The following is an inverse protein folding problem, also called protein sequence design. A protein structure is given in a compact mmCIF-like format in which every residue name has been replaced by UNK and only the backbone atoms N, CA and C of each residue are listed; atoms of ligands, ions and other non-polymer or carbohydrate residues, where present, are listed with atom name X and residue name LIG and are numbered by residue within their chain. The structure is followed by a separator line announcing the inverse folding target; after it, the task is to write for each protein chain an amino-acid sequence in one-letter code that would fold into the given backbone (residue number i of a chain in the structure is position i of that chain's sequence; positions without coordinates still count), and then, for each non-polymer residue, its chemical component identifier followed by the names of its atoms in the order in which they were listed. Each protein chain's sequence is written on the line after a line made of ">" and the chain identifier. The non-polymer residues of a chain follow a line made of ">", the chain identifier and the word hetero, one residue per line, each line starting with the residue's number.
data_IF_386563939320
#
_entry.id   IF_386563939320
#
_cell.length_a   1.000
_cell.length_b   1.000
_cell.length_c   1.000
_cell.angle_alpha   90.00
_cell.angle_beta   90.00
_cell.angle_gamma   90.00
#
_symmetry.space_group_name_H-M   'P 1'
#
loop_
_entity.id
_entity.type
_entity.pdbx_description
1 polymer ?
#
# COMPACT_ATOMS: atom_id res chain seq x y z
N UNK A 1 -3.73 18.82 29.84
CA UNK A 1 -3.99 19.36 28.82
C UNK A 1 -4.88 18.14 28.20
N UNK A 2 -5.80 18.70 27.57
CA UNK A 2 -7.16 18.04 27.23
C UNK A 2 -7.05 18.48 25.33
N UNK A 3 -6.63 16.84 24.99
CA UNK A 3 -6.24 16.79 23.37
C UNK A 3 -7.76 16.01 23.11
N UNK A 4 -8.71 16.70 22.32
CA UNK A 4 -10.06 15.79 21.89
C UNK A 4 -9.81 14.63 20.71
N UNK A 5 -10.58 13.96 20.60
CA UNK A 5 -10.67 13.15 19.42
C UNK A 5 -10.89 13.55 18.11
N UNK A 6 -12.11 14.43 18.43
CA UNK A 6 -12.22 15.23 17.21
C UNK A 6 -11.24 16.44 16.54
N UNK A 7 -10.20 16.83 17.47
CA UNK A 7 -9.14 17.56 16.89
C UNK A 7 -8.04 16.85 15.79
N UNK A 8 -8.05 15.61 16.43
CA UNK A 8 -7.00 14.64 15.54
C UNK A 8 -7.86 14.55 14.67
N UNK A 9 -8.93 14.01 14.47
CA UNK A 9 -9.82 13.66 13.41
C UNK A 9 -10.31 14.96 12.28
N UNK A 10 -9.98 16.16 12.68
CA UNK A 10 -9.86 16.84 11.94
C UNK A 10 -8.62 16.86 11.14
N UNK A 11 -7.09 16.87 11.76
CA UNK A 11 -5.84 16.84 11.13
C UNK A 11 -5.26 16.18 10.48
N UNK A 12 -6.43 14.58 10.82
CA UNK A 12 -6.26 13.53 9.92
C UNK A 12 -7.14 14.06 8.09
N UNK A 13 -8.44 14.04 8.52
CA UNK A 13 -9.03 14.83 7.69
C UNK A 13 -8.27 15.94 6.61
N UNK A 14 -7.84 17.38 6.95
CA UNK A 14 -7.13 18.01 6.68
C UNK A 14 -5.69 17.20 5.47
N UNK A 15 -4.67 16.01 6.26
CA UNK A 15 -3.55 15.78 5.49
C UNK A 15 -4.60 14.34 4.37
N UNK A 16 -5.07 13.83 4.82
CA UNK A 16 -5.85 12.85 3.54
C UNK A 16 -6.39 13.54 2.24
N UNK A 17 -7.33 14.83 2.34
CA UNK A 17 -7.84 15.78 1.65
C UNK A 17 -6.63 16.68 0.88
N UNK A 18 -5.77 16.76 1.83
CA UNK A 18 -4.57 17.63 1.42
C UNK A 18 -4.92 18.88 0.96
N UNK A 19 -6.19 19.63 1.38
CA UNK A 19 -6.20 20.94 1.39
C UNK A 19 -7.29 21.35 2.54
N UNK A 20 -7.38 22.60 3.20
CA UNK A 20 -8.82 22.72 3.90
C UNK A 20 -9.78 22.63 3.99
N UNK A 21 -10.54 23.06 2.43
CA UNK A 21 -11.44 23.23 1.67
C UNK A 21 -11.99 21.86 1.70
N UNK A 22 -11.30 20.66 1.43
CA UNK A 22 -11.55 19.18 0.76
C UNK A 22 -12.24 19.03 2.16
N UNK A 23 -11.07 19.26 3.22
CA UNK A 23 -11.60 18.56 4.55
C UNK A 23 -12.54 18.82 4.74
N UNK A 24 -12.68 20.44 4.80
CA UNK A 24 -14.08 20.90 5.65
C UNK A 24 -15.32 20.49 4.78
N UNK A 25 -15.09 20.08 3.44
CA UNK A 25 -16.61 19.66 2.87
C UNK A 25 -16.66 18.02 3.31
N UNK A 26 -15.68 17.35 3.67
CA UNK A 26 -15.47 15.73 3.79
C UNK A 26 -16.19 15.69 5.31
N UNK A 27 -15.55 16.78 6.33
CA UNK A 27 -16.42 17.11 7.57
C UNK A 27 -17.84 17.29 7.70
N UNK A 28 -18.87 18.12 6.94
CA UNK A 28 -19.65 18.43 6.46
C UNK A 28 -19.36 20.06 7.45
N UNK A 29 -18.14 20.36 7.35
CA UNK A 29 -18.07 22.00 8.67
C UNK A 29 -17.47 23.39 7.51
N UNK A 30 -17.73 24.22 8.15
CA UNK A 30 -16.80 25.11 7.37
C UNK A 30 -15.67 25.09 7.49
N UNK A 31 -14.75 25.62 6.17
CA UNK A 31 -13.15 25.74 6.20
C UNK A 31 -12.84 26.34 7.57
N UNK A 32 -13.10 27.36 8.01
CA UNK A 32 -12.67 28.38 8.87
C UNK A 32 -12.87 27.69 10.14
N UNK A 33 -13.96 26.38 10.45
CA UNK A 33 -14.03 25.23 11.83
C UNK A 33 -12.64 24.68 11.99
N UNK A 34 -12.62 24.10 10.27
CA UNK A 34 -11.36 23.01 10.45
C UNK A 34 -9.92 23.91 10.78
N UNK A 35 -10.07 25.29 10.19
CA UNK A 35 -8.65 25.67 10.83
C UNK A 35 -8.38 26.59 12.13
N UNK A 36 -9.55 26.73 12.56
CA UNK A 36 -9.53 26.82 14.14
C UNK A 36 -9.38 25.72 15.05
N UNK A 37 -10.03 24.57 15.02
CA UNK A 37 -9.60 23.63 15.02
C UNK A 37 -8.35 23.14 15.58
N UNK A 38 -7.72 22.42 14.25
CA UNK A 38 -6.28 22.14 14.22
C UNK A 38 -5.11 23.47 14.85
N UNK A 39 -5.55 25.11 14.54
CA UNK A 39 -4.68 25.67 15.70
C UNK A 39 -5.20 25.70 17.25
N UNK A 40 -5.95 24.97 17.27
CA UNK A 40 -6.27 24.81 18.87
C UNK A 40 -5.51 23.83 19.64
N UNK A 41 -5.35 22.54 18.42
CA UNK A 41 -4.58 21.30 19.07
C UNK A 41 -3.59 21.79 18.59
N UNK A 42 -2.64 22.59 17.62
CA UNK A 42 -1.31 23.16 17.68
C UNK A 42 -0.88 23.76 19.01
N UNK A 43 -2.02 24.92 19.34
CA UNK A 43 -1.60 25.82 20.68
C UNK A 43 -1.90 24.81 22.05
N UNK A 44 -2.51 23.26 22.26
CA UNK A 44 -2.49 22.44 23.61
C UNK A 44 -1.17 21.83 23.14
N UNK A 45 -0.78 21.55 21.99
CA UNK A 45 0.44 20.45 22.02
C UNK A 45 1.52 21.61 21.91
N UNK A 46 1.47 23.16 22.02
CA UNK A 46 2.57 23.74 21.84
C UNK A 46 3.52 23.55 20.22
N UNK A 47 3.05 22.77 20.21
CA UNK A 47 4.01 22.47 18.53
C UNK A 47 3.01 22.85 16.76
N UNK A 48 3.69 23.16 15.93
CA UNK A 48 3.36 23.26 14.97
C UNK A 48 3.29 21.58 14.02
N UNK A 49 1.71 21.18 13.44
CA UNK A 49 1.74 19.74 12.62
C UNK A 49 1.88 20.21 11.24
N UNK A 50 1.32 21.62 10.75
CA UNK A 50 1.67 21.84 9.43
C UNK A 50 2.16 22.90 9.14
N UNK A 51 3.04 22.75 7.90
CA UNK A 51 3.29 24.39 7.22
C UNK A 51 2.20 24.74 6.33
N UNK A 52 1.98 25.45 6.55
CA UNK A 52 0.90 26.03 5.82
C UNK A 52 1.50 27.00 4.55
N UNK A 53 1.81 26.60 3.49
CA UNK A 53 2.06 27.25 2.09
C UNK A 53 0.71 27.15 1.78
N UNK A 54 0.31 28.90 0.68
CA UNK A 54 -0.53 29.41 -0.32
C UNK A 54 -1.01 27.91 -1.12
N UNK A 55 -0.22 27.02 -2.03
CA UNK A 55 -0.51 26.09 -2.16
C UNK A 55 -0.43 24.71 -2.04
N UNK A 56 -0.04 24.14 -0.89
CA UNK A 56 0.38 23.09 -0.45
C UNK A 56 0.25 22.81 1.16
N UNK A 57 -0.39 21.28 1.88
CA UNK A 57 -0.23 21.28 2.58
C UNK A 57 0.85 20.21 2.77
N UNK A 58 1.73 20.54 3.86
CA UNK A 58 3.39 19.77 4.25
C UNK A 58 3.56 19.03 5.98
N UNK A 59 3.55 18.11 6.30
CA UNK A 59 3.82 17.68 7.48
C UNK A 59 5.19 18.41 8.07
N UNK A 60 4.55 18.70 8.82
CA UNK A 60 6.46 19.23 9.89
C UNK A 60 6.79 17.63 10.48
N UNK A 61 7.80 17.54 10.84
CA UNK A 61 8.31 15.97 11.44
C UNK A 61 7.73 15.84 12.68
N UNK A 62 7.21 16.66 13.43
CA UNK A 62 6.14 16.51 14.52
C UNK A 62 4.80 15.85 13.92
N UNK A 63 4.55 16.69 12.97
CA UNK A 63 3.18 16.14 12.37
C UNK A 63 3.03 14.57 11.46
N UNK A 64 4.42 14.44 10.58
CA UNK A 64 4.67 12.82 10.00
C UNK A 64 4.67 11.89 11.04
N UNK A 65 5.55 12.00 12.63
CA UNK A 65 4.94 11.12 13.83
C UNK A 65 3.61 11.09 13.85
N UNK A 66 2.86 12.09 14.71
CA UNK A 66 1.88 12.58 15.33
C UNK A 66 0.29 11.94 14.09
N UNK A 67 0.81 12.02 12.86
CA UNK A 67 -0.20 11.81 12.03
C UNK A 67 -0.65 9.99 11.62
N UNK A 68 0.02 9.23 11.74
CA UNK A 68 0.13 7.80 11.79
C UNK A 68 -0.65 7.30 13.19
N UNK A 69 -0.26 7.99 14.28
CA UNK A 69 -0.56 7.59 15.92
C UNK A 69 -2.33 8.10 15.97
N UNK A 70 -2.38 9.53 15.47
CA UNK A 70 -3.56 9.44 15.65
C UNK A 70 -5.04 8.55 14.68
N UNK A 71 -4.08 8.25 14.00
CA UNK A 71 -5.16 7.05 12.57
C UNK A 71 -5.28 6.29 13.55
N UNK A 72 -4.54 5.95 14.09
CA UNK A 72 -4.66 4.18 14.88
C UNK A 72 -5.72 4.44 15.81
N UNK A 73 -5.80 5.49 16.82
CA UNK A 73 -6.32 5.96 17.43
C UNK A 73 -8.05 6.48 17.89
N UNK A 74 -7.84 6.69 16.56
CA UNK A 74 -9.50 7.18 15.61
C UNK A 74 -10.09 5.78 15.27
N UNK A 75 -9.26 4.91 14.83
CA UNK A 75 -9.62 3.46 14.36
C UNK A 75 -10.01 2.88 15.34
N UNK A 76 -8.74 2.72 16.53
CA UNK A 76 -9.92 1.72 17.12
C UNK A 76 -11.03 2.33 18.55
N UNK A 77 -11.26 3.98 18.64
CA UNK A 77 -12.52 4.36 18.72
C UNK A 77 -13.24 3.79 17.76
N UNK A 78 -13.15 4.14 16.61
CA UNK A 78 -14.06 3.57 15.14
C UNK A 78 -14.50 1.94 16.07
N UNK A 79 -13.64 1.24 16.21
CA UNK A 79 -13.72 -0.30 16.66
C UNK A 79 -14.38 -0.40 17.63
N UNK A 80 -14.28 0.44 18.73
CA UNK A 80 -14.87 0.19 20.06
C UNK A 80 -16.24 0.08 19.81
N UNK A 81 -16.79 1.74 19.01
CA UNK A 81 -17.80 1.97 18.37
C UNK A 81 -18.62 0.52 17.61
N UNK A 82 -18.06 0.01 16.84
CA UNK A 82 -18.66 -1.07 15.91
C UNK A 82 -18.71 -2.57 16.98
N UNK A 83 -17.58 -2.77 17.83
CA UNK A 83 -18.04 -3.78 18.46
C UNK A 83 -19.33 -3.74 19.31
N UNK A 84 -19.33 -2.07 20.03
CA UNK A 84 -20.60 -2.08 20.62
C UNK A 84 -22.05 -2.16 20.37
N UNK A 85 -21.90 -1.74 18.73
CA UNK A 85 -23.13 -1.69 18.07
C UNK A 85 -23.74 -2.54 17.04
N UNK A 86 -22.57 -3.62 16.54
CA UNK A 86 -22.82 -4.81 15.75
C UNK A 86 -21.96 -5.98 16.04
N UNK A 87 -21.40 -6.50 17.11
CA UNK A 87 -20.73 -7.00 17.95
C UNK A 87 -19.53 -7.75 17.01
N UNK A 88 -19.43 -6.88 15.41
CA UNK A 88 -17.97 -7.37 14.80
C UNK A 88 -17.09 -6.73 14.77
N UNK A 89 -16.12 -7.11 15.13
CA UNK A 89 -14.32 -6.62 14.79
C UNK A 89 -14.31 -6.30 13.41
N UNK A 90 -13.01 -5.52 13.01
CA UNK A 90 -12.66 -5.63 11.75
C UNK A 90 -11.15 -5.38 11.59
N UNK A 91 -10.68 -6.14 10.45
CA UNK A 91 -9.06 -6.42 10.83
C UNK A 91 -8.79 -5.76 9.08
N UNK A 92 -8.31 -4.96 8.62
CA UNK A 92 -7.63 -3.69 7.93
C UNK A 92 -6.51 -4.54 7.27
N UNK A 93 -6.55 -5.11 6.19
CA UNK A 93 -5.21 -5.46 5.37
C UNK A 93 -4.40 -4.76 4.26
N UNK A 94 -3.43 -4.21 4.70
CA UNK A 94 -3.05 -3.12 3.57
C UNK A 94 -2.14 -3.54 2.43
N UNK A 95 -1.78 -3.08 1.59
CA UNK A 95 -1.07 -3.30 0.62
C UNK A 95 -0.85 -2.06 -1.34
N UNK A 96 -0.06 -2.28 -1.38
CA UNK A 96 0.83 -1.30 -2.45
C UNK A 96 -0.60 -1.53 -3.66
N UNK A 97 0.67 -2.47 -4.55
CA UNK A 97 -0.19 -2.49 -6.03
C UNK A 97 -1.49 -3.69 -5.78
N UNK A 98 -0.69 -4.82 -5.10
CA UNK A 98 -1.99 -5.95 -5.29
C UNK A 98 -1.97 -6.57 -3.77
N UNK A 99 -2.73 -7.30 -3.37
CA UNK A 99 -2.63 -7.43 -2.16
C UNK A 99 -2.27 -9.36 -2.26
N UNK A 100 -2.80 -10.25 -2.71
CA UNK A 100 -2.50 -11.40 -3.27
C UNK A 100 -2.61 -12.41 -4.08
N UNK A 101 -2.99 -11.14 -5.32
CA UNK A 101 -3.19 -11.63 -6.63
C UNK A 101 -4.31 -12.41 -6.30
N UNK A 102 -4.39 -14.09 -7.27
CA UNK A 102 -4.96 -14.87 -7.98
C UNK A 102 -5.57 -15.05 -6.22
N UNK A 103 -5.24 -15.22 -5.19
CA UNK A 103 -5.46 -15.53 -4.08
C UNK A 103 -6.50 -14.81 -3.51
N UNK A 104 -6.65 -13.36 -3.54
CA UNK A 104 -7.08 -12.33 -2.98
C UNK A 104 -8.76 -12.98 -2.90
N UNK A 105 -9.37 -13.33 -3.76
CA UNK A 105 -10.08 -13.72 -3.85
C UNK A 105 -10.82 -14.96 -2.69
N UNK A 106 -10.01 -15.75 -2.68
CA UNK A 106 -10.18 -17.08 -1.99
C UNK A 106 -9.97 -16.69 -0.43
N UNK A 107 -8.88 -15.91 -0.37
CA UNK A 107 -8.29 -15.22 1.18
C UNK A 107 -9.71 -14.89 1.75
N UNK A 108 -10.46 -14.01 1.24
CA UNK A 108 -11.66 -13.07 1.36
C UNK A 108 -12.74 -14.04 2.28
N UNK A 109 -13.15 -14.99 1.01
CA UNK A 109 -14.31 -15.83 1.59
C UNK A 109 -13.46 -17.12 2.33
N UNK A 110 -12.35 -17.24 2.65
CA UNK A 110 -12.12 -18.31 3.35
C UNK A 110 -11.95 -17.68 4.52
N UNK A 111 -11.79 -16.28 5.01
CA UNK A 111 -11.49 -15.63 5.91
C UNK A 111 -13.39 -15.22 6.56
N UNK A 112 -13.98 -15.00 5.80
CA UNK A 112 -15.28 -14.79 6.00
C UNK A 112 -16.08 -16.41 6.59
N UNK A 113 -15.44 -17.37 6.05
CA UNK A 113 -15.83 -18.78 6.80
C UNK A 113 -15.26 -18.69 7.87
N UNK A 114 -14.17 -18.81 8.40
CA UNK A 114 -13.49 -18.86 9.39
C UNK A 114 -13.69 -18.32 10.31
N UNK A 115 -13.80 -16.38 10.29
CA UNK A 115 -13.87 -15.73 11.21
C UNK A 115 -15.28 -14.50 11.10
N UNK A 116 -16.42 -15.57 11.20
CA UNK A 116 -17.58 -14.52 10.63
C UNK A 116 -18.12 -13.18 11.25
N UNK A 117 -16.82 -12.97 12.75
CA UNK A 117 -17.03 -11.94 13.53
C UNK A 117 -16.21 -10.92 13.39
N UNK A 118 -15.33 -11.18 12.23
CA UNK A 118 -14.38 -10.26 12.02
C UNK A 118 -14.20 -9.51 10.93
N UNK A 119 -14.66 -8.31 10.37
CA UNK A 119 -14.81 -8.23 8.81
C UNK A 119 -13.55 -7.96 8.45
N UNK A 120 -13.19 -8.64 7.12
CA UNK A 120 -11.93 -8.48 6.35
C UNK A 120 -12.24 -6.97 5.27
N UNK A 121 -11.39 -5.85 5.50
CA UNK A 121 -11.05 -4.82 4.72
C UNK A 121 -9.66 -4.74 4.17
N UNK A 122 -9.52 -5.05 2.84
CA UNK A 122 -8.75 -4.72 2.04
C UNK A 122 -8.11 -3.47 1.39
N UNK A 123 -6.66 -2.85 2.03
CA UNK A 123 -6.47 -1.23 1.93
C UNK A 123 -5.56 -0.90 0.87
N UNK A 124 -6.18 -0.56 -0.43
CA UNK A 124 -4.97 -0.12 -1.34
C UNK A 124 -4.27 1.27 -0.61
N UNK A 125 -2.67 1.30 -0.68
CA UNK A 125 -2.04 2.41 -0.29
C UNK A 125 -0.63 2.24 -0.32
N UNK A 126 0.00 3.18 -1.55
CA UNK A 126 1.18 3.24 -2.27
C UNK A 126 2.23 3.93 -1.86
N UNK A 127 2.14 2.82 -0.54
CA UNK A 127 3.54 3.12 -0.02
C UNK A 127 4.74 1.96 0.76
N UNK A 128 5.64 2.01 0.91
CA UNK A 128 6.13 1.42 1.03
C UNK A 128 5.98 -0.05 2.02
N UNK A 129 5.12 0.65 3.47
CA UNK A 129 4.50 -0.56 4.38
C UNK A 129 3.20 -1.03 4.19
N UNK A 130 2.56 -0.71 2.84
CA UNK A 130 0.86 -0.71 2.84
C UNK A 130 0.57 -0.14 3.18
N UNK A 131 0.41 0.87 3.98
CA UNK A 131 -0.15 1.64 4.84
C UNK A 131 0.02 1.59 6.59
N UNK A 132 0.89 0.51 6.72
CA UNK A 132 1.20 0.37 7.90
C UNK A 132 1.96 1.32 8.83
N UNK A 133 2.57 1.64 8.31
CA UNK A 133 3.42 2.79 8.86
C UNK A 133 3.03 4.24 9.05
N UNK A 134 1.70 4.57 8.20
CA UNK A 134 0.59 5.43 7.99
C UNK A 134 -0.28 5.71 8.84
N UNK A 135 -0.50 4.26 9.66
CA UNK A 135 -1.48 3.51 10.87
C UNK A 135 -2.77 3.63 10.26
N UNK A 136 -2.93 3.19 9.03
CA UNK A 136 -4.60 2.94 8.10
C UNK A 136 -4.71 1.76 7.92
N UNK A 137 -3.73 0.96 7.93
CA UNK A 137 -3.77 -0.64 8.39
C UNK A 137 -3.04 -1.42 9.39
N UNK A 138 -3.76 -2.68 9.84
CA UNK A 138 -3.96 -3.17 11.36
C UNK A 138 -2.23 -4.22 10.76
N UNK A 139 -2.33 -4.96 9.47
CA UNK A 139 -1.49 -5.68 9.03
C UNK A 139 -1.09 -5.36 7.34
N UNK A 140 0.21 -5.31 6.80
CA UNK A 140 0.06 -5.59 5.14
C UNK A 140 0.94 -6.59 4.80
N UNK A 141 0.77 -6.48 3.44
CA UNK A 141 1.16 -7.71 2.42
C UNK A 141 2.00 -6.44 1.22
N UNK A 142 3.57 -7.20 1.70
CA UNK A 142 4.43 -6.11 1.05
C UNK A 142 5.25 -7.05 0.38
N UNK A 143 5.71 -6.87 -1.04
CA UNK A 143 7.26 -7.25 -2.01
C UNK A 143 8.40 -6.33 -1.71
N UNK A 144 8.61 -5.40 -0.88
CA UNK A 144 10.02 -4.85 -0.81
C UNK A 144 10.35 -5.19 0.79
N UNK A 145 11.57 -5.47 0.84
CA UNK A 145 11.93 -5.37 1.90
C UNK A 145 11.68 -3.73 3.11
N UNK A 146 10.91 -4.73 4.45
CA UNK A 146 10.01 -4.34 5.24
C UNK A 146 11.10 -3.51 6.02
N UNK A 147 10.85 -2.27 7.04
CA UNK A 147 11.96 -2.05 7.80
C UNK A 147 11.76 -2.69 9.20
N UNK A 148 12.32 -4.36 9.38
CA UNK A 148 12.06 -4.82 10.41
C UNK A 148 12.58 -4.05 11.94
N UNK A 149 13.14 -3.09 11.92
CA UNK A 149 12.95 -2.61 13.42
C UNK A 149 11.77 -2.07 13.77
N UNK A 150 10.82 -1.56 13.00
CA UNK A 150 9.11 -1.13 13.57
C UNK A 150 8.55 -2.64 13.80
N UNK A 151 8.84 -3.39 12.64
CA UNK A 151 7.51 -4.20 12.63
C UNK A 151 7.87 -5.54 12.67
N UNK A 152 6.95 -6.80 13.21
CA UNK A 152 7.31 -8.25 12.62
C UNK A 152 6.88 -8.29 11.40
N UNK A 153 7.53 -9.40 11.09
CA UNK A 153 7.68 -9.91 9.69
C UNK A 153 7.57 -11.24 9.81
N UNK A 154 6.96 -12.32 8.51
CA UNK A 154 6.92 -12.99 7.88
C UNK A 154 6.88 -13.02 6.64
N UNK A 155 7.84 -14.14 5.99
CA UNK A 155 8.06 -14.65 4.38
C UNK A 155 7.03 -15.66 4.42
N UNK A 156 5.78 -15.39 3.47
CA UNK A 156 4.66 -16.38 3.22
C UNK A 156 4.79 -17.15 2.34
N UNK A 157 5.70 -16.64 0.75
CA UNK A 157 5.48 -17.58 -0.42
C UNK A 157 6.93 -16.36 -1.05
N UNK A 158 6.33 -16.65 -2.23
CA UNK A 158 7.58 -16.48 -3.40
C UNK A 158 6.70 -16.23 -4.38
N UNK A 159 6.94 -15.30 -5.49
CA UNK A 159 6.20 -14.74 -6.59
C UNK A 159 7.62 -14.74 -8.04
N UNK A 160 6.67 -15.17 -9.37
CA UNK A 160 7.46 -14.90 -10.21
C UNK A 160 7.69 -13.63 -10.94
N UNK A 161 8.18 -13.23 -11.54
CA UNK A 161 8.10 -12.01 -12.27
C UNK A 161 7.91 -12.39 -13.75
N UNK A 162 7.05 -11.45 -14.21
CA UNK A 162 6.20 -10.77 -15.19
C UNK A 162 6.86 -9.95 -15.66
N UNK A 163 7.20 -9.98 -17.38
CA UNK A 163 7.33 -8.49 -17.81
C UNK A 163 6.10 -8.21 -18.71
N UNK A 164 5.54 -6.46 -18.69
CA UNK A 164 4.74 -6.34 -18.95
C UNK A 164 4.92 -5.25 -20.40
N UNK A 165 4.39 -5.52 -21.29
CA UNK A 165 4.39 -4.84 -22.93
C UNK A 165 3.48 -4.14 -23.10
N UNK A 166 3.50 -3.46 -24.68
CA UNK A 166 1.99 -3.55 -24.98
C UNK A 166 1.67 -5.00 -26.14
N UNK A 167 0.22 -4.42 -26.44
CA UNK A 167 -0.37 -5.88 -27.08
C UNK A 167 0.72 -6.17 -28.19
N UNK A 168 0.76 -5.10 -29.34
CA UNK A 168 1.96 -5.16 -30.55
C UNK A 168 3.31 -4.94 -30.53
N UNK A 169 3.95 -4.94 -29.26
CA UNK A 169 5.25 -5.34 -29.03
C UNK A 169 5.65 -6.71 -29.84
N UNK A 170 6.60 -6.64 -30.33
CA UNK A 170 7.59 -8.12 -30.95
C UNK A 170 7.49 -9.24 -29.96
N UNK A 171 7.83 -9.06 -28.76
CA UNK A 171 7.70 -9.75 -27.34
C UNK A 171 6.56 -9.96 -27.17
N UNK A 172 5.28 -9.57 -27.40
CA UNK A 172 3.80 -9.93 -27.22
C UNK A 172 3.92 -11.08 -27.45
N UNK A 173 4.35 -11.54 -28.77
CA UNK A 173 3.98 -13.11 -29.49
C UNK A 173 4.74 -14.57 -28.44
N UNK A 174 5.99 -14.00 -27.79
CA UNK A 174 6.97 -14.80 -27.15
C UNK A 174 6.30 -15.43 -26.17
N UNK A 175 6.25 -16.58 -25.60
CA UNK A 175 5.89 -17.71 -24.53
C UNK A 175 6.59 -16.97 -23.29
N UNK A 176 7.92 -16.84 -23.40
CA UNK A 176 8.98 -16.31 -22.26
C UNK A 176 9.99 -15.17 -22.36
N UNK A 177 10.44 -14.25 -21.78
CA UNK A 177 11.53 -13.39 -21.73
C UNK A 177 12.63 -13.73 -20.94
N UNK A 178 13.92 -13.62 -21.22
CA UNK A 178 14.77 -13.21 -20.15
C UNK A 178 15.32 -12.21 -19.76
N UNK A 179 15.59 -12.03 -18.88
CA UNK A 179 16.03 -10.85 -17.75
C UNK A 179 16.89 -10.18 -18.38
N UNK A 180 18.19 -10.78 -18.90
CA UNK A 180 19.08 -10.22 -19.74
C UNK A 180 18.88 -9.45 -21.37
N UNK A 181 17.83 -10.07 -21.99
CA UNK A 181 17.27 -9.21 -22.99
C UNK A 181 16.92 -7.94 -22.71
N UNK A 182 16.01 -7.80 -21.38
CA UNK A 182 15.77 -6.37 -21.12
C UNK A 182 15.98 -5.46 -20.43
N UNK A 183 17.42 -5.86 -20.82
CA UNK A 183 18.62 -4.61 -20.64
C UNK A 183 18.34 -3.72 -21.69
N UNK A 184 18.42 -3.76 -22.94
CA UNK A 184 18.32 -3.13 -23.73
C UNK A 184 17.05 -2.36 -24.16
N UNK A 185 16.25 -2.32 -23.06
CA UNK A 185 14.91 -1.66 -23.15
C UNK A 185 14.52 -0.16 -22.04
N UNK A 186 13.70 0.42 -22.55
CA UNK A 186 13.24 1.43 -20.88
C UNK A 186 12.29 0.85 -20.24
N UNK A 187 12.67 0.47 -19.03
CA UNK A 187 11.56 -0.02 -17.65
C UNK A 187 10.79 0.31 -17.01
N UNK A 188 9.77 1.08 -16.96
CA UNK A 188 8.86 1.35 -16.12
C UNK A 188 9.13 0.86 -14.75
N UNK A 189 9.55 1.58 -13.57
CA UNK A 189 9.32 1.22 -12.08
C UNK A 189 8.93 1.92 -11.27
N UNK A 190 8.11 1.46 -10.16
CA UNK A 190 7.75 2.18 -9.09
C UNK A 190 9.09 2.69 -8.14
N UNK A 191 9.43 3.70 -7.67
CA UNK A 191 10.48 3.77 -7.01
C UNK A 191 10.50 3.93 -5.32
N UNK A 192 8.69 3.45 -4.97
CA UNK A 192 8.78 3.78 -3.67
C UNK A 192 8.16 2.10 -3.43
N UNK A 193 7.45 1.72 -4.27
CA UNK A 193 6.51 0.12 -3.91
C UNK A 193 7.02 -0.82 -5.04
N UNK A 194 7.55 -0.55 -6.10
CA UNK A 194 8.07 -1.22 -6.81
C UNK A 194 9.40 -2.70 -6.54
N UNK A 195 9.13 -3.41 -7.59
CA UNK A 195 9.88 -4.87 -7.08
C UNK A 195 10.89 -4.75 -7.84
N UNK A 196 11.44 -3.92 -9.38
CA UNK A 196 12.07 -3.78 -9.96
C UNK A 196 12.99 -2.60 -9.36
N UNK A 197 14.37 -2.59 -9.33
CA UNK A 197 15.73 -1.98 -9.01
C UNK A 197 16.78 -2.69 -10.35
N UNK A 198 17.91 -1.77 -10.09
CA UNK A 198 19.33 -1.91 -10.83
C UNK A 198 19.87 -3.08 -10.06
N UNK A 199 19.24 -3.55 -9.17
CA UNK A 199 20.16 -4.59 -8.40
C UNK A 199 20.08 -6.00 -8.98
N UNK A 200 18.88 -5.95 -10.12
CA UNK A 200 18.36 -7.41 -11.22
C UNK A 200 19.13 -7.26 -11.95
N UNK A 201 20.16 -6.19 -12.33
CA UNK A 201 21.06 -6.85 -13.39
C UNK A 201 22.38 -6.44 -12.76
N UNK A 202 23.38 -7.28 -13.40
CA UNK A 202 24.90 -6.46 -12.80
C UNK A 202 25.52 -5.14 -13.03
N UNK A 203 26.60 -4.85 -12.40
CA UNK A 203 26.58 -3.41 -12.28
C UNK A 203 26.92 -3.19 -13.38
N UNK A 204 26.57 -1.91 -14.33
CA UNK A 204 27.22 -1.69 -15.66
C UNK A 204 25.76 -2.05 -16.54
N UNK A 205 25.28 -2.58 -16.58
CA UNK A 205 24.46 -3.13 -17.65
C UNK A 205 23.09 -3.32 -16.88
N UNK A 206 22.82 -2.31 -15.98
CA UNK A 206 21.01 -1.94 -15.94
C UNK A 206 20.20 -1.07 -17.18
N UNK A 207 18.65 -1.71 -17.48
CA UNK A 207 18.06 -0.54 -18.33
C UNK A 207 18.41 0.16 -17.95
N UNK A 208 17.71 1.28 -19.21
CA UNK A 208 17.20 2.51 -18.88
C UNK A 208 15.80 2.51 -17.45
N UNK A 209 15.83 3.04 -16.51
CA UNK A 209 14.95 3.04 -15.40
C UNK A 209 13.99 4.23 -15.47
N UNK A 210 13.16 4.22 -15.95
CA UNK A 210 11.56 5.71 -15.80
C UNK A 210 10.70 5.41 -14.30
N UNK A 211 10.04 6.55 -13.66
CA UNK A 211 8.91 6.12 -12.62
C UNK A 211 7.94 6.56 -12.82
N UNK A 212 7.22 5.71 -12.17
CA UNK A 212 6.27 6.08 -12.37
C UNK A 212 5.45 6.74 -11.20
N UNK A 213 4.03 7.05 -10.95
CA UNK A 213 3.90 7.17 -9.51
C UNK A 213 2.38 6.08 -8.94
N UNK A 214 1.98 5.37 -9.71
CA UNK A 214 0.89 4.31 -9.32
C UNK A 214 1.01 3.35 -10.60
N UNK A 215 -0.29 2.18 -10.49
CA UNK A 215 -0.09 0.48 -11.34
C UNK A 215 -0.73 1.53 -12.81
N UNK A 216 -1.77 2.51 -12.63
CA UNK A 216 -2.84 2.68 -13.47
C UNK A 216 -1.52 3.94 -14.48
N UNK A 217 -1.22 4.74 -14.05
CA UNK A 217 -0.57 5.12 -14.88
C UNK A 217 0.63 4.52 -15.80
N UNK A 218 1.25 3.92 -14.86
CA UNK A 218 2.30 2.62 -15.25
C UNK A 218 1.62 1.91 -16.56
N UNK A 219 0.59 1.15 -16.35
CA UNK A 219 0.08 0.06 -17.54
C UNK A 219 -0.54 1.42 -18.32
N UNK A 220 -0.82 2.18 -18.77
CA UNK A 220 -1.00 3.31 -19.46
C UNK A 220 0.15 3.69 -20.34
N UNK A 221 1.63 4.19 -19.87
CA UNK A 221 2.28 3.98 -20.25
C UNK A 221 3.35 3.35 -21.15
N UNK A 222 2.65 1.83 -20.60
CA UNK A 222 3.23 1.20 -20.94
C UNK A 222 2.24 0.34 -22.25
N UNK A 223 1.28 0.55 -22.53
CA UNK A 223 0.16 0.48 -23.26
C UNK A 223 0.62 0.88 -24.44
N UNK A 224 0.99 2.43 -24.56
CA UNK A 224 1.28 3.50 -25.19
C UNK A 224 2.73 2.81 -26.26
N UNK A 225 3.71 2.21 -25.47
CA UNK A 225 4.26 1.46 -26.32
C UNK A 225 5.83 2.04 -26.02
N UNK A 226 6.92 1.71 -26.50
CA UNK A 226 8.44 2.14 -26.58
C UNK A 226 9.00 1.54 -24.88
N UNK A 227 7.92 1.16 -23.63
CA UNK A 227 8.49 0.88 -22.46
C UNK A 227 7.86 -0.49 -22.15
N UNK A 228 8.62 -0.66 -21.28
CA UNK A 228 8.34 -2.69 -20.58
C UNK A 228 8.19 -2.32 -18.94
N UNK A 229 7.76 -2.92 -18.44
CA UNK A 229 7.54 -3.42 -16.76
C UNK A 229 8.14 -4.39 -16.19
N UNK A 230 8.05 -4.70 -15.29
CA UNK A 230 8.42 -5.94 -14.38
C UNK A 230 7.90 -5.74 -13.23
N UNK A 231 6.98 -7.01 -13.16
CA UNK A 231 6.06 -7.04 -11.38
C UNK A 231 6.27 -8.37 -11.21
N UNK A 232 5.81 -8.75 -10.05
CA UNK A 232 5.03 -9.91 -9.36
C UNK A 232 3.80 -10.62 -9.66
N UNK A 233 3.75 -11.85 -10.36
CA UNK A 233 2.62 -12.52 -10.59
C UNK A 233 1.66 -11.94 -10.25
N UNK A 234 1.19 -11.51 -8.87
CA UNK A 234 0.22 -11.15 -8.42
C UNK A 234 -0.27 -10.13 -8.86
N UNK A 235 0.46 -8.84 -9.27
CA UNK A 235 -0.02 -7.54 -9.95
C UNK A 235 -0.31 -7.98 -11.61
N UNK A 236 0.66 -9.34 -12.68
CA UNK A 236 -0.02 -9.72 -13.66
C UNK A 236 -1.15 -10.49 -14.00
N UNK A 237 -1.70 -11.26 -12.61
CA UNK A 237 -2.96 -11.51 -12.71
C UNK A 237 -4.37 -10.62 -12.19
N UNK A 238 -3.62 -9.85 -11.17
CA UNK A 238 -4.99 -8.83 -10.94
C UNK A 238 -5.26 -7.35 -12.15
N UNK A 239 -4.26 -7.22 -12.86
CA UNK A 239 -4.48 -6.11 -13.59
C UNK A 239 -4.31 -6.49 -14.73
N UNK A 240 -5.00 -7.51 -15.19
CA UNK A 240 -4.95 -7.80 -16.62
C UNK A 240 -5.74 -6.90 -17.58
N UNK A 241 -5.12 -6.00 -18.62
CA UNK A 241 -5.66 -4.76 -19.33
C UNK A 241 -5.61 -5.21 -20.71
N UNK A 242 -6.94 -4.49 -21.78
CA UNK A 242 -6.72 -4.05 -22.94
C UNK A 242 -4.90 -3.63 -23.26
N UNK A 243 -4.37 -4.12 -24.33
CA UNK A 243 -3.68 -3.22 -25.07
C UNK A 243 -1.98 -3.22 -24.07
N UNK A 244 -2.13 -4.73 -22.94
CA UNK A 244 -0.62 -4.98 -22.59
C UNK A 244 -1.05 -6.34 -22.58
N UNK A 245 0.11 -6.90 -22.65
CA UNK A 245 0.55 -8.59 -22.41
C UNK A 245 1.37 -8.62 -21.36
N UNK A 246 1.19 -9.48 -20.67
CA UNK A 246 2.35 -10.35 -19.69
C UNK A 246 2.79 -11.39 -20.01
N UNK A 247 4.20 -11.50 -19.91
CA UNK A 247 4.59 -12.15 -20.44
C UNK A 247 5.70 -12.70 -19.06
N UNK A 248 6.09 -14.23 -18.56
CA UNK A 248 6.93 -14.93 -17.53
C UNK A 248 7.99 -14.57 -17.69
N UNK A 249 9.18 -13.98 -16.79
CA UNK A 249 10.90 -13.86 -16.83
C UNK A 249 10.90 -15.21 -16.97
N UNK A 250 12.16 -15.70 -17.20
CA UNK A 250 12.92 -17.28 -16.86
C UNK A 250 13.54 -17.07 -15.48
N UNK A 251 14.28 -16.09 -16.05
CA UNK A 251 15.62 -16.26 -15.37
C UNK A 251 15.90 -15.42 -14.25
N UNK A 252 15.05 -14.79 -13.50
CA UNK A 252 14.45 -13.71 -13.30
C UNK A 252 14.73 -13.92 -11.75
N UNK A 253 15.03 -13.42 -10.32
CA UNK A 253 15.26 -14.21 -9.43
C UNK A 253 13.91 -13.68 -8.34
N UNK A 254 12.90 -14.74 -8.01
CA UNK A 254 11.55 -14.47 -7.58
C UNK A 254 11.07 -13.30 -6.66
N UNK A 255 9.96 -12.71 -6.25
CA UNK A 255 9.96 -11.74 -5.07
C UNK A 255 9.04 -12.28 -4.02
N UNK A 256 9.82 -12.00 -2.95
CA UNK A 256 9.32 -12.60 -1.54
C UNK A 256 8.27 -11.80 -1.43
N UNK A 257 7.12 -12.47 -1.25
CA UNK A 257 6.23 -12.06 -0.29
C UNK A 257 5.75 -12.07 1.20
N UNK A 258 5.78 -11.31 1.85
CA UNK A 258 5.62 -10.85 3.51
C UNK A 258 4.26 -10.31 3.77
N UNK A 259 4.41 -10.87 4.65
CA UNK A 259 3.53 -10.09 5.96
C UNK A 259 3.85 -9.26 6.72
N UNK A 260 3.45 -8.33 7.05
CA UNK A 260 3.95 -7.25 8.25
C UNK A 260 2.98 -6.59 9.30
N UNK A 261 3.33 -6.51 10.69
CA UNK A 261 1.95 -5.89 11.55
C UNK A 261 3.37 -5.07 12.74
N UNK A 262 2.62 -4.74 13.55
CA UNK A 262 3.07 -3.63 14.50
C UNK A 262 3.76 -4.74 15.45
N UNK A 263 4.95 -4.35 16.09
CA UNK A 263 5.50 -5.44 16.96
C UNK A 263 4.79 -4.99 18.67
N UNK A 264 4.56 -4.22 18.60
CA UNK A 264 3.53 -4.08 19.76
C UNK A 264 2.29 -3.38 19.16
N UNK A 265 1.33 -4.76 20.63
CA UNK A 265 0.15 -4.33 20.60
C UNK A 265 -1.02 -4.65 19.15
N UNK A 266 -0.29 -5.85 18.25
CA UNK A 266 -1.09 -6.30 17.47
C UNK A 266 -2.64 -6.43 17.17
N UNK A 267 -3.20 -6.18 16.41
CA UNK A 267 -4.45 -6.37 16.13
C UNK A 267 -4.99 -7.95 16.51
N UNK A 268 -5.79 -8.56 17.28
CA UNK A 268 -6.61 -9.71 17.83
C UNK A 268 -6.04 -10.70 16.76
N UNK A 269 -6.68 -10.75 15.28
CA UNK A 269 -6.83 -11.19 14.40
C UNK A 269 -5.70 -11.77 13.77
N UNK A 270 -4.47 -10.85 13.88
CA UNK A 270 -3.11 -10.44 13.17
C UNK A 270 -2.64 -11.84 13.39
N UNK A 271 -2.85 -13.08 13.50
CA UNK A 271 -1.98 -14.45 13.63
C UNK A 271 -2.87 -15.37 12.65
N UNK A 272 -3.73 -15.37 12.76
CA UNK A 272 -4.99 -15.96 11.94
C UNK A 272 -4.77 -15.42 10.64
N UNK A 273 -4.74 -14.13 10.16
CA UNK A 273 -4.48 -13.48 9.39
C UNK A 273 -3.22 -14.13 8.37
N UNK A 274 -2.30 -13.78 9.43
CA UNK A 274 -1.02 -14.37 8.93
C UNK A 274 -1.04 -16.01 8.46
N UNK A 275 -1.53 -16.77 9.23
CA UNK A 275 -1.68 -18.43 8.80
C UNK A 275 -2.25 -19.01 7.79
N UNK A 276 -3.53 -18.04 7.63
CA UNK A 276 -4.33 -18.15 6.24
C UNK A 276 -3.54 -18.24 5.33
N UNK A 277 -2.93 -16.64 4.75
CA UNK A 277 -2.24 -16.27 4.00
C UNK A 277 -0.82 -17.09 3.42
N UNK A 278 -0.29 -17.51 4.95
CA UNK A 278 1.22 -18.64 4.82
C UNK A 278 0.51 -19.95 4.27
N UNK A 279 -0.87 -20.39 4.82
CA UNK A 279 -0.98 -21.72 3.92
C UNK A 279 -1.41 -21.39 2.32
N UNK A 280 -2.49 -20.59 2.11
CA UNK A 280 -3.09 -20.55 0.89
C UNK A 280 -1.53 -20.09 -0.06
N UNK A 281 -0.30 -19.95 0.12
CA UNK A 281 0.80 -19.53 -0.73
C UNK A 281 1.74 -20.98 -0.37
N UNK A 282 1.22 -21.69 0.33
CA UNK A 282 1.96 -23.06 0.09
C UNK A 282 1.42 -24.14 -0.11
N UNK A 283 0.14 -23.56 -0.52
CA UNK A 283 -0.55 -24.85 -1.62
C UNK A 283 -1.24 -25.81 -1.16
N UNK A 284 -1.63 -25.14 0.39
CA UNK A 284 -2.27 -26.15 1.68
C UNK A 284 -3.51 -25.70 1.66
#
# INVERSE_FOLDING_TARGET
>A
MDVELRQLRFLVAIVDAGSFTDAALDLGVSQAAVSRTLAALEQTLKVRLLHRTSRTIALTPTGAQLVPRARRLLAEMDELVREATSGHARLRVGHAWSALGRHTAYFQRRWAELHPEVDLLLIRTNTPSGGLAEGVCDLAVVRTPPDEKHFAVTEVGLERRFIVMAGDDPWARRRSIKLDEVRTRTVMSDRRTGTTSADLWPTGEQPVLEDTADVDDWLARIAAGGVVGITPESTATQYGRAGVVFRPLRDAPPVAVRVIWPRHDPHPATQAAVALITEIYQGR
#
